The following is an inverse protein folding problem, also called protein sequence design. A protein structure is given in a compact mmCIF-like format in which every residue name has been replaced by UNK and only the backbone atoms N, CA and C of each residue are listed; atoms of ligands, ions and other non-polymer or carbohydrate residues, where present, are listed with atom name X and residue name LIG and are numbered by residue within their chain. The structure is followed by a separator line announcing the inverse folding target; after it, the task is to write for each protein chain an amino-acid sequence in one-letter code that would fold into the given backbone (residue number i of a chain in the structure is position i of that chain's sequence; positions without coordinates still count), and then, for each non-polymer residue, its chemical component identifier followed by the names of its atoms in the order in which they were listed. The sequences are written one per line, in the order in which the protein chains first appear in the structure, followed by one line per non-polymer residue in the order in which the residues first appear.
data_IF_077606587629
#
_entry.id   IF_077606587629
#
_cell.length_a   1.000
_cell.length_b   1.000
_cell.length_c   1.000
_cell.angle_alpha   90.00
_cell.angle_beta   90.00
_cell.angle_gamma   90.00
#
_symmetry.space_group_name_H-M   'P 1'
#
loop_
_entity.id
_entity.type
_entity.pdbx_description
1 polymer ?
#
# COMPACT_ATOMS: atom_id res chain seq x y z
N UNK A 1 1.69 22.97 -68.12
CA UNK A 1 0.89 22.26 -66.97
C UNK A 1 1.74 21.94 -65.90
N UNK A 2 1.34 21.86 -64.74
CA UNK A 2 2.45 21.53 -63.12
C UNK A 2 2.26 20.08 -62.75
N UNK A 3 3.34 19.27 -63.07
CA UNK A 3 2.82 18.21 -61.85
C UNK A 3 3.02 17.99 -60.85
N UNK A 4 1.89 17.55 -59.74
CA UNK A 4 2.06 17.43 -58.44
C UNK A 4 3.05 16.31 -58.18
N UNK A 5 3.68 16.32 -57.58
CA UNK A 5 4.49 14.83 -56.99
C UNK A 5 3.63 15.14 -55.89
N UNK A 6 3.27 14.03 -54.95
CA UNK A 6 2.29 13.40 -53.80
C UNK A 6 3.69 12.50 -52.87
N UNK A 7 4.26 13.25 -52.06
CA UNK A 7 4.93 12.91 -51.23
C UNK A 7 4.05 11.96 -49.80
N UNK A 8 4.02 10.46 -49.87
CA UNK A 8 3.60 9.50 -48.65
C UNK A 8 4.55 9.48 -47.83
N UNK A 9 4.02 10.24 -46.58
CA UNK A 9 4.89 10.27 -45.16
C UNK A 9 4.29 9.02 -44.40
N UNK A 10 5.49 8.10 -44.57
CA UNK A 10 4.72 7.09 -43.82
C UNK A 10 5.30 7.19 -42.53
N UNK A 11 4.63 7.33 -41.70
CA UNK A 11 4.75 7.50 -40.20
C UNK A 11 5.21 6.10 -39.40
N UNK A 12 6.57 6.80 -39.00
CA UNK A 12 7.10 5.20 -38.13
C UNK A 12 6.26 5.24 -36.74
N UNK A 13 5.28 4.89 -36.39
CA UNK A 13 4.79 4.19 -35.26
C UNK A 13 6.36 4.10 -34.05
N UNK A 14 7.04 4.67 -33.27
CA UNK A 14 7.65 4.29 -32.34
C UNK A 14 7.36 3.55 -31.55
N UNK A 15 7.01 2.12 -31.50
CA UNK A 15 6.76 1.76 -30.17
C UNK A 15 7.14 1.56 -28.93
N UNK A 16 6.72 1.93 -27.79
CA UNK A 16 7.53 2.48 -26.94
C UNK A 16 8.05 0.68 -25.90
N UNK A 17 9.32 0.55 -25.70
CA UNK A 17 10.05 -0.83 -25.21
C UNK A 17 8.89 -1.19 -23.83
N UNK A 18 7.81 -2.35 -24.29
CA UNK A 18 7.26 -3.03 -23.22
C UNK A 18 8.37 -2.88 -21.78
N UNK A 19 8.54 -2.45 -20.87
CA UNK A 19 9.15 -3.51 -19.93
C UNK A 19 9.11 -5.04 -19.92
N UNK A 20 10.25 -5.66 -19.78
CA UNK A 20 10.33 -6.64 -19.97
C UNK A 20 10.19 -7.21 -18.14
N UNK A 21 9.28 -8.06 -17.82
CA UNK A 21 9.37 -8.32 -16.10
C UNK A 21 10.64 -9.38 -16.42
N UNK A 22 11.32 -9.63 -15.45
CA UNK A 22 12.09 -10.79 -15.11
C UNK A 22 11.48 -11.65 -15.30
N UNK A 23 12.23 -13.14 -14.92
CA UNK A 23 11.94 -14.12 -14.65
C UNK A 23 11.06 -14.43 -13.29
N UNK A 24 9.73 -14.95 -12.80
CA UNK A 24 9.17 -14.50 -11.85
C UNK A 24 9.88 -15.65 -10.53
N UNK A 25 9.93 -15.83 -9.44
CA UNK A 25 10.69 -16.23 -8.62
C UNK A 25 9.48 -17.71 -8.99
N UNK A 26 10.20 -19.40 -8.11
CA UNK A 26 8.86 -20.27 -7.91
C UNK A 26 8.50 -20.25 -6.87
N UNK A 27 7.39 -20.10 -6.61
CA UNK A 27 6.47 -19.22 -5.37
C UNK A 27 6.22 -20.35 -4.55
N UNK A 28 6.46 -21.32 -5.07
CA UNK A 28 6.03 -23.18 -4.37
C UNK A 28 6.96 -23.31 -3.67
N UNK A 29 8.62 -22.94 -3.60
CA UNK A 29 10.00 -22.75 -2.32
C UNK A 29 9.89 -21.65 -1.96
N UNK A 30 8.98 -20.58 -1.92
CA UNK A 30 9.02 -19.08 -0.89
C UNK A 30 7.68 -18.85 -0.10
N UNK A 31 8.45 -18.87 1.32
CA UNK A 31 7.63 -18.93 2.36
C UNK A 31 6.55 -18.23 1.98
N UNK A 32 5.06 -18.64 3.03
CA UNK A 32 3.97 -17.51 2.65
C UNK A 32 3.80 -16.84 4.45
N UNK A 33 3.38 -15.75 4.49
CA UNK A 33 2.95 -15.07 5.56
C UNK A 33 1.65 -14.85 5.67
N UNK A 34 1.01 -15.18 5.93
CA UNK A 34 -0.81 -15.01 6.15
C UNK A 34 -0.78 -13.58 6.96
N UNK A 35 -1.26 -11.99 6.46
CA UNK A 35 -1.42 -10.91 7.21
C UNK A 35 -2.59 -10.91 7.00
N UNK A 36 -3.42 -10.51 7.85
CA UNK A 36 -5.01 -9.95 8.11
C UNK A 36 -4.81 -8.43 7.66
N UNK A 37 -5.66 -8.08 6.73
CA UNK A 37 -6.07 -6.36 6.66
C UNK A 37 -7.72 -6.18 7.39
N UNK A 38 -7.88 -4.98 7.84
CA UNK A 38 -8.71 -4.92 8.72
C UNK A 38 -9.42 -3.04 7.95
N UNK A 39 -10.72 -3.32 7.95
CA UNK A 39 -11.36 -1.65 7.62
C UNK A 39 -11.07 -0.83 8.58
N UNK A 40 -10.15 0.09 8.68
CA UNK A 40 -10.24 1.07 9.94
C UNK A 40 -11.05 2.15 10.21
N UNK A 41 -11.98 2.83 9.19
CA UNK A 41 -12.79 3.54 8.99
C UNK A 41 -12.20 4.83 9.43
N UNK A 42 -12.34 5.21 10.85
CA UNK A 42 -12.12 6.65 10.81
C UNK A 42 -11.12 6.60 11.82
N UNK A 43 -9.75 6.53 12.15
CA UNK A 43 -8.96 6.26 12.73
C UNK A 43 -7.36 6.88 12.99
N UNK A 44 -7.42 7.93 12.20
CA UNK A 44 -6.05 8.80 11.86
C UNK A 44 -5.13 8.23 13.38
N UNK A 45 -3.63 9.11 12.69
CA UNK A 45 -2.67 8.50 14.35
C UNK A 45 -3.39 9.36 15.88
N UNK A 46 -3.87 10.73 15.04
CA UNK A 46 -4.01 12.37 16.25
C UNK A 46 -4.98 10.65 17.00
N UNK A 47 -6.28 9.63 16.32
CA UNK A 47 -6.94 9.06 17.70
C UNK A 47 -6.23 7.90 18.12
N UNK A 48 -5.19 7.78 17.50
CA UNK A 48 -4.36 6.26 17.77
C UNK A 48 -3.87 6.75 18.77
N UNK A 49 -3.18 8.53 19.34
CA UNK A 49 -2.05 8.85 20.27
C UNK A 49 -3.12 9.24 21.22
N UNK A 50 -4.17 8.85 20.90
CA UNK A 50 -5.57 9.76 21.87
C UNK A 50 -5.41 11.09 22.28
N UNK A 51 -5.25 11.92 21.00
CA UNK A 51 -4.98 13.45 21.04
C UNK A 51 -6.48 14.15 20.83
N UNK A 52 -7.32 13.03 19.99
CA UNK A 52 -8.64 13.62 19.43
C UNK A 52 -9.38 12.76 19.60
N UNK A 53 -10.98 13.14 20.07
CA UNK A 53 -11.82 11.95 19.98
C UNK A 53 -12.67 11.67 18.47
N UNK A 54 -13.19 10.20 18.23
CA UNK A 54 -13.56 10.30 17.06
C UNK A 54 -15.02 9.59 17.72
N UNK A 55 -16.56 10.54 17.61
CA UNK A 55 -17.54 10.42 18.22
C UNK A 55 -17.35 10.72 19.92
N UNK A 56 -17.29 9.73 20.61
CA UNK A 56 -17.35 10.24 21.84
C UNK A 56 -16.05 9.09 22.32
N UNK A 57 -15.43 8.39 21.38
CA UNK A 57 -14.35 7.66 21.55
C UNK A 57 -13.01 7.96 21.82
N UNK A 58 -12.28 7.77 22.52
CA UNK A 58 -10.06 7.83 22.38
C UNK A 58 -9.57 6.45 21.98
N UNK A 59 -8.84 6.45 21.76
CA UNK A 59 -7.94 5.00 21.85
C UNK A 59 -7.21 4.77 23.11
N UNK A 60 -7.42 3.76 23.86
CA UNK A 60 -6.78 3.71 24.61
C UNK A 60 -5.52 3.28 24.95
N UNK A 61 -4.62 2.96 23.89
CA UNK A 61 -3.27 2.73 23.67
C UNK A 61 -2.51 3.69 23.36
N UNK A 62 -2.66 4.69 23.21
CA UNK A 62 -1.61 5.93 23.22
C UNK A 62 -0.59 6.48 24.25
N UNK A 63 -0.55 5.37 25.28
CA UNK A 63 0.17 5.82 26.41
C UNK A 63 1.26 4.76 26.35
N UNK A 64 0.29 3.65 25.99
CA UNK A 64 1.60 1.68 25.18
C UNK A 64 2.43 1.89 24.32
N UNK A 65 2.07 3.04 23.23
CA UNK A 65 2.33 3.39 21.87
C UNK A 65 3.65 4.21 22.08
N UNK A 66 3.08 5.29 22.61
CA UNK A 66 4.31 6.11 23.11
C UNK A 66 5.69 5.78 24.08
N UNK A 67 5.57 4.60 24.71
CA UNK A 67 6.92 3.79 25.46
C UNK A 67 7.20 2.53 24.59
N UNK A 68 6.76 2.42 23.02
CA UNK A 68 7.43 1.51 22.36
C UNK A 68 6.54 0.40 21.71
N UNK A 69 5.24 0.05 22.14
CA UNK A 69 4.44 -1.20 22.08
C UNK A 69 4.31 -0.30 20.96
N UNK A 70 3.83 -1.70 19.54
CA UNK A 70 3.43 -1.89 18.42
C UNK A 70 2.19 -1.99 18.76
N UNK A 71 1.55 -1.27 17.02
CA UNK A 71 -0.23 -1.95 17.20
C UNK A 71 -0.27 -3.71 17.15
N UNK A 72 0.73 -4.23 16.78
CA UNK A 72 0.66 -5.69 16.39
C UNK A 72 0.38 -6.26 17.82
N UNK A 73 1.39 -5.80 19.00
CA UNK A 73 1.51 -6.22 20.12
C UNK A 73 0.49 -6.12 21.24
N UNK A 74 -0.59 -5.55 20.81
CA UNK A 74 -2.13 -5.30 21.38
C UNK A 74 -3.26 -5.86 20.35
N UNK A 75 -3.34 -5.16 19.40
CA UNK A 75 -4.55 -6.02 17.97
C UNK A 75 -3.91 -6.84 17.31
N UNK A 76 -2.71 -7.76 17.13
CA UNK A 76 -2.31 -9.01 16.26
C UNK A 76 -3.83 -10.18 16.20
N UNK A 77 -4.02 -10.69 17.42
CA UNK A 77 -5.20 -11.12 17.24
C UNK A 77 -6.86 -10.96 17.49
N UNK A 78 -6.74 -9.58 17.59
CA UNK A 78 -7.93 -9.02 16.99
C UNK A 78 -8.56 -8.34 15.91
N UNK A 79 -7.78 -8.24 14.40
CA UNK A 79 -7.45 -7.35 13.73
C UNK A 79 -8.93 -7.87 12.81
N UNK A 80 -9.48 -9.18 12.75
CA UNK A 80 -10.63 -9.16 11.94
C UNK A 80 -11.90 -8.54 13.44
N UNK A 81 -11.96 -8.89 14.21
CA UNK A 81 -12.80 -8.45 15.01
C UNK A 81 -12.99 -6.64 15.18
N UNK A 82 -12.33 -6.42 15.15
CA UNK A 82 -11.49 -4.47 15.30
C UNK A 82 -12.36 -4.43 13.53
N UNK A 83 -12.17 -4.88 12.37
CA UNK A 83 -13.04 -4.90 11.67
C UNK A 83 -14.59 -5.03 11.29
N UNK A 84 -14.96 -6.00 12.08
CA UNK A 84 -16.14 -6.17 12.36
C UNK A 84 -17.20 -5.08 13.23
N UNK A 85 -16.56 -4.52 13.99
CA UNK A 85 -17.16 -3.66 15.25
C UNK A 85 -17.32 -2.46 14.27
N UNK A 86 -16.12 -2.01 13.08
CA UNK A 86 -15.97 -0.77 13.07
C UNK A 86 -17.18 -1.01 11.48
N UNK A 87 -17.45 -1.96 10.81
CA UNK A 87 -18.12 -2.15 9.46
C UNK A 87 -19.23 -2.23 9.96
N UNK A 88 -19.95 -2.41 11.46
CA UNK A 88 -20.78 -2.50 11.68
C UNK A 88 -21.25 -0.96 11.97
N UNK A 89 -20.87 0.29 12.28
CA UNK A 89 -21.11 1.04 12.24
C UNK A 89 -21.37 1.68 14.01
N UNK A 90 -20.91 0.22 14.91
CA UNK A 90 -21.13 0.22 16.03
C UNK A 90 -19.57 1.84 16.25
N UNK A 91 -18.79 2.14 16.31
CA UNK A 91 -17.56 2.73 16.43
C UNK A 91 -16.83 2.96 15.28
N UNK A 92 -15.90 4.27 14.87
CA UNK A 92 -15.05 4.96 14.27
C UNK A 92 -15.51 4.93 12.69
N UNK A 93 -16.84 4.67 12.77
CA UNK A 93 -17.51 4.63 11.25
C UNK A 93 -18.98 5.40 11.08
N UNK A 94 -18.74 6.84 11.09
CA UNK A 94 -20.12 7.72 10.75
C UNK A 94 -20.85 7.43 9.75
N UNK A 95 -20.17 6.99 8.60
CA UNK A 95 -21.07 6.16 7.77
C UNK A 95 -20.83 4.82 6.90
N UNK A 96 -21.20 3.80 7.53
CA UNK A 96 -21.15 2.48 6.99
C UNK A 96 -21.33 2.43 5.90
N UNK A 97 -20.49 1.52 5.52
CA UNK A 97 -20.88 0.87 3.95
C UNK A 97 -21.44 -0.50 3.90
N UNK A 98 -23.00 -0.91 3.73
CA UNK A 98 -23.70 -1.92 3.79
C UNK A 98 -23.00 -2.90 2.97
N UNK A 99 -22.39 -4.51 3.41
CA UNK A 99 -22.11 -5.41 3.08
C UNK A 99 -20.25 -5.12 2.46
N UNK A 100 -19.63 -4.27 3.24
CA UNK A 100 -18.53 -3.84 3.06
C UNK A 100 -17.58 -5.07 4.47
N UNK A 101 -16.62 -6.10 3.62
CA UNK A 101 -15.75 -6.67 4.46
C UNK A 101 -14.96 -5.99 5.56
N UNK A 102 -15.34 -6.75 6.21
CA UNK A 102 -14.56 -6.23 7.65
C UNK A 102 -12.90 -6.51 7.59
N UNK A 103 -12.46 -7.79 7.29
CA UNK A 103 -11.64 -7.90 7.25
C UNK A 103 -10.85 -9.11 5.96
N UNK A 104 -9.32 -8.66 5.10
CA UNK A 104 -9.32 -9.69 4.16
C UNK A 104 -7.79 -10.44 4.57
N UNK A 105 -7.85 -11.82 4.84
CA UNK A 105 -6.80 -12.27 4.68
C UNK A 105 -5.74 -12.28 3.35
N UNK A 106 -4.62 -12.01 4.00
CA UNK A 106 -3.78 -12.36 1.93
C UNK A 106 -2.51 -12.92 2.83
N UNK A 107 -2.03 -13.61 1.71
CA UNK A 107 -1.11 -14.47 1.32
C UNK A 107 -0.17 -13.50 1.01
N UNK A 108 0.98 -13.54 1.33
CA UNK A 108 2.30 -12.95 1.51
C UNK A 108 3.44 -13.65 0.96
N UNK A 109 4.29 -13.11 0.10
CA UNK A 109 5.45 -14.13 -0.18
C UNK A 109 6.65 -13.22 -1.16
N UNK A 110 8.10 -13.00 -0.44
CA UNK A 110 8.97 -12.03 -0.66
C UNK A 110 10.20 -12.70 -1.32
N UNK A 111 10.83 -12.43 -2.28
CA UNK A 111 11.56 -13.38 -2.81
C UNK A 111 12.40 -12.08 -4.17
N UNK A 112 13.78 -12.78 -4.42
CA UNK A 112 14.91 -11.66 -4.97
C UNK A 112 15.69 -12.28 -5.57
N UNK A 113 16.23 -11.70 -6.76
CA UNK A 113 17.90 -12.54 -7.51
C UNK A 113 18.90 -12.21 -7.34
N UNK A 114 18.61 -10.56 -6.77
CA UNK A 114 20.27 -10.08 -5.97
C UNK A 114 20.13 -8.74 -6.94
N UNK A 115 19.23 -8.40 -7.67
CA UNK A 115 18.77 -7.29 -8.54
C UNK A 115 17.38 -6.70 -8.08
N UNK A 116 16.40 -7.79 -8.30
CA UNK A 116 15.06 -6.61 -8.44
C UNK A 116 14.50 -8.01 -6.71
N UNK A 117 13.50 -6.97 -6.11
CA UNK A 117 12.80 -7.70 -5.36
C UNK A 117 11.42 -8.13 -6.13
N UNK A 118 10.71 -8.90 -5.95
CA UNK A 118 9.50 -9.77 -5.80
C UNK A 118 9.19 -9.60 -4.88
N UNK A 119 7.23 -9.28 -4.70
CA UNK A 119 6.66 -9.55 -3.76
C UNK A 119 4.73 -9.82 -4.48
N UNK A 120 4.78 -10.88 -3.76
CA UNK A 120 3.43 -11.84 -4.37
C UNK A 120 2.51 -11.89 -3.15
N UNK A 121 1.18 -10.97 -3.54
CA UNK A 121 -0.03 -10.81 -2.63
C UNK A 121 -0.58 -11.70 -3.27
N UNK A 122 -1.88 -12.73 -2.54
CA UNK A 122 -2.84 -13.39 -2.49
C UNK A 122 -3.77 -13.80 -1.84
N UNK A 123 -5.46 -12.99 -2.25
CA UNK A 123 -6.37 -13.05 -1.53
C UNK A 123 -7.48 -13.33 -2.18
N UNK A 124 -8.20 -14.23 -1.44
CA UNK A 124 -10.15 -14.64 -1.87
C UNK A 124 -10.62 -12.77 -2.22
N UNK A 125 -11.34 -12.66 -3.20
CA UNK A 125 -11.85 -11.68 -3.31
C UNK A 125 -13.42 -11.69 -2.68
N UNK A 126 -13.30 -10.39 -1.84
CA UNK A 126 -14.13 -10.42 -0.54
C UNK A 126 -15.91 -9.73 -1.18
N UNK A 127 -16.70 -10.00 -0.74
CA UNK A 127 -17.68 -9.76 -1.41
C UNK A 127 -17.97 -8.14 -1.16
N UNK A 128 -18.82 -8.12 -1.53
CA UNK A 128 -19.05 -6.44 -2.39
C UNK A 128 -19.71 -5.64 -1.75
N UNK A 129 -19.02 -4.13 -1.80
CA UNK A 129 -19.64 -3.24 -1.45
C UNK A 129 -18.96 -2.05 -1.77
N UNK A 130 -19.51 -1.23 -2.77
CA UNK A 130 -18.75 0.24 -2.86
C UNK A 130 -19.20 1.18 -2.10
N UNK A 131 -17.87 2.31 -2.09
CA UNK A 131 -18.55 3.07 -1.20
C UNK A 131 -18.96 4.34 -2.16
N UNK A 132 -19.48 6.06 -1.80
CA UNK A 132 -19.81 7.05 -2.37
C UNK A 132 -18.70 7.60 -2.82
N UNK A 133 -18.37 8.17 -4.15
CA UNK A 133 -17.59 8.49 -4.39
C UNK A 133 -16.11 7.50 -4.84
N UNK A 134 -17.00 6.24 -5.64
CA UNK A 134 -15.86 5.17 -6.33
C UNK A 134 -15.07 5.24 -7.07
N UNK A 135 -13.96 4.73 -7.43
CA UNK A 135 -12.98 4.68 -8.95
C UNK A 135 -13.31 3.67 -9.72
N UNK A 136 -14.43 3.83 -10.53
CA UNK A 136 -14.84 3.19 -11.57
C UNK A 136 -14.18 2.54 -12.25
N UNK A 137 -12.47 3.36 -12.67
CA UNK A 137 -11.74 2.55 -13.44
C UNK A 137 -11.05 1.76 -12.79
N UNK A 138 -10.92 1.44 -11.74
CA UNK A 138 -9.97 0.24 -10.83
C UNK A 138 -11.33 -0.42 -9.68
N UNK A 139 -11.17 -1.42 -10.34
CA UNK A 139 -12.32 -2.46 -9.13
C UNK A 139 -11.15 -2.69 -8.46
N UNK A 140 -9.83 -2.78 -8.13
CA UNK A 140 -8.87 -3.08 -6.99
C UNK A 140 -7.79 -2.34 -7.20
N UNK A 141 -7.34 -2.01 -6.45
CA UNK A 141 -5.63 -1.36 -6.41
C UNK A 141 -5.00 -1.98 -4.92
N UNK A 142 -4.07 -2.13 -5.02
CA UNK A 142 -2.79 -2.77 -3.77
C UNK A 142 -1.72 -1.99 -3.50
N UNK A 143 -1.60 -0.78 -3.12
CA UNK A 143 -0.76 -0.27 -2.15
C UNK A 143 0.32 -0.75 -1.48
N UNK A 144 1.59 -0.47 -1.15
CA UNK A 144 2.64 -1.13 -0.59
C UNK A 144 3.72 0.22 -0.11
N UNK A 145 3.73 0.33 0.71
CA UNK A 145 4.64 1.50 1.59
C UNK A 145 5.84 0.90 2.01
N UNK A 146 7.11 1.23 2.04
CA UNK A 146 8.54 0.55 2.82
C UNK A 146 8.75 2.45 3.29
N UNK A 147 9.49 1.98 4.40
CA UNK A 147 10.57 3.14 5.10
C UNK A 147 11.63 2.11 6.13
N UNK A 148 12.36 3.16 5.94
CA UNK A 148 13.98 2.66 6.17
C UNK A 148 14.64 3.15 7.37
N UNK A 149 13.51 3.49 8.59
CA UNK A 149 13.72 3.71 10.35
C UNK A 149 13.57 4.76 10.23
N UNK A 150 13.18 5.64 9.21
CA UNK A 150 13.47 7.64 9.42
C UNK A 150 12.15 8.28 9.57
N UNK A 151 10.76 7.21 9.18
CA UNK A 151 9.57 7.89 9.32
C UNK A 151 9.29 7.56 10.77
N UNK A 152 9.36 8.94 11.49
CA UNK A 152 8.67 8.62 13.01
C UNK A 152 7.28 7.73 13.47
N UNK A 153 7.41 7.07 14.25
CA UNK A 153 6.60 5.62 14.45
C UNK A 153 6.14 4.40 13.25
N UNK A 154 6.96 4.76 12.23
CA UNK A 154 6.83 3.82 11.16
C UNK A 154 7.04 2.04 11.29
N UNK A 155 7.70 2.28 12.64
CA UNK A 155 8.43 0.71 13.03
C UNK A 155 7.25 0.03 14.01
N UNK A 156 6.61 1.08 14.38
CA UNK A 156 5.23 0.57 15.45
C UNK A 156 3.81 0.38 14.87
N UNK A 157 4.09 1.86 13.64
CA UNK A 157 2.81 1.15 13.29
C UNK A 157 2.42 1.37 11.19
N UNK A 158 3.43 0.94 10.81
CA UNK A 158 3.40 0.82 9.32
C UNK A 158 3.21 2.12 9.14
N UNK A 159 2.20 1.79 7.92
CA UNK A 159 1.84 2.82 6.66
C UNK A 159 0.88 3.63 7.54
N UNK A 160 0.71 3.61 8.65
CA UNK A 160 -0.37 4.77 9.68
C UNK A 160 0.26 5.71 10.23
N UNK A 161 1.82 6.21 9.73
CA UNK A 161 1.99 7.26 10.29
C UNK A 161 1.94 8.40 9.29
N UNK A 162 1.36 7.80 8.25
CA UNK A 162 0.98 8.31 7.17
C UNK A 162 -1.05 8.97 7.30
N UNK A 163 -1.70 8.69 8.07
CA UNK A 163 -2.68 8.61 8.06
C UNK A 163 -3.46 9.40 9.35
N UNK A 164 -3.85 10.81 8.42
CA UNK A 164 -4.20 11.84 9.56
C UNK A 164 -5.84 12.70 9.74
N UNK A 165 -6.58 12.96 10.40
CA UNK A 165 -7.65 13.06 10.17
C UNK A 165 -8.09 13.94 9.08
N UNK A 166 -7.07 15.25 8.74
CA UNK A 166 -7.10 15.99 7.63
C UNK A 166 -6.77 15.54 6.31
N UNK A 167 -6.85 14.47 6.25
CA UNK A 167 -6.50 14.11 4.98
C UNK A 167 -7.75 13.85 3.97
N UNK A 168 -7.68 13.97 3.02
CA UNK A 168 -9.07 13.86 2.20
C UNK A 168 -9.65 12.68 2.38
N UNK A 169 -11.41 13.00 2.41
CA UNK A 169 -11.96 11.95 2.60
C UNK A 169 -12.24 11.33 3.95
N UNK A 170 -11.67 11.99 4.61
CA UNK A 170 -11.63 12.10 6.47
C UNK A 170 -13.03 12.76 6.44
N UNK A 171 -14.22 12.82 7.78
CA UNK A 171 -15.03 13.31 8.04
C UNK A 171 -14.93 15.08 8.51
N UNK A 172 -13.54 15.67 8.73
CA UNK A 172 -13.44 17.09 8.55
C UNK A 172 -11.85 17.04 8.08
N UNK A 173 -11.82 16.25 6.69
CA UNK A 173 -10.74 16.55 5.52
C UNK A 173 -10.33 17.71 4.66
N UNK A 174 -9.63 17.95 4.05
CA UNK A 174 -9.59 18.78 3.04
C UNK A 174 -9.56 17.76 1.60
N UNK A 175 -10.20 18.36 0.82
CA UNK A 175 -10.53 17.84 -0.97
C UNK A 175 -8.55 17.79 -1.64
N UNK A 176 -7.61 18.86 -0.88
CA UNK A 176 -6.32 19.16 -1.38
C UNK A 176 -5.86 18.36 -0.64
N UNK A 177 -5.59 17.86 0.79
CA UNK A 177 -5.06 16.92 1.91
C UNK A 177 -5.26 15.90 1.43
N UNK A 178 -3.73 15.28 0.68
CA UNK A 178 -3.33 14.02 0.84
C UNK A 178 -2.46 13.38 1.86
N UNK A 179 -2.58 11.68 1.72
CA UNK A 179 -1.25 11.39 2.80
C UNK A 179 0.11 12.39 3.13
N UNK A 180 0.64 12.73 4.07
CA UNK A 180 1.51 13.12 4.37
C UNK A 180 2.49 12.52 5.85
N UNK A 181 3.72 12.37 5.85
CA UNK A 181 3.96 12.18 6.66
C UNK A 181 4.70 13.68 8.03
N UNK A 182 4.29 13.27 9.08
CA UNK A 182 4.82 14.80 10.22
C UNK A 182 6.10 14.91 10.29
N UNK A 183 6.92 15.87 9.80
CA UNK A 183 8.13 16.77 9.94
C UNK A 183 8.30 15.67 8.52
N UNK A 184 7.47 15.46 7.43
CA UNK A 184 8.62 14.30 6.40
C UNK A 184 9.36 15.25 5.68
N UNK A 185 10.45 14.93 4.76
CA UNK A 185 11.31 15.37 3.99
C UNK A 185 12.10 14.62 2.98
N UNK A 186 11.39 14.56 1.45
CA UNK A 186 11.79 13.85 0.54
C UNK A 186 13.48 14.19 0.61
N UNK A 187 13.66 15.22 0.26
CA UNK A 187 15.61 15.93 0.61
C UNK A 187 16.07 15.18 2.08
N UNK A 188 15.40 15.29 3.00
CA UNK A 188 16.25 14.78 4.14
C UNK A 188 15.98 12.87 4.16
N UNK A 189 15.36 12.26 3.47
CA UNK A 189 14.97 10.96 3.72
C UNK A 189 14.19 10.32 4.51
N UNK A 190 13.15 11.35 5.12
CA UNK A 190 12.21 11.46 5.66
C UNK A 190 10.80 10.89 5.19
N UNK A 191 10.59 9.66 4.69
CA UNK A 191 9.54 9.77 3.29
C UNK A 191 9.27 7.71 3.45
N UNK A 192 7.84 7.77 3.19
CA UNK A 192 7.76 6.38 2.58
C UNK A 192 7.77 6.06 1.05
N UNK A 193 8.93 4.97 0.57
CA UNK A 193 8.66 4.32 -0.38
C UNK A 193 7.20 3.85 -1.07
N UNK A 194 6.33 4.06 -1.51
CA UNK A 194 5.06 4.21 -2.26
C UNK A 194 5.12 3.39 -3.52
N UNK A 195 4.52 1.90 -3.56
CA UNK A 195 4.30 1.35 -5.17
C UNK A 195 2.60 0.85 -5.08
N UNK A 196 2.32 1.08 -5.85
CA UNK A 196 0.56 0.62 -6.53
C UNK A 196 0.51 -0.23 -7.68
N UNK A 197 -0.60 -1.32 -8.06
CA UNK A 197 -1.42 -1.57 -8.55
C UNK A 197 -2.16 -1.67 -8.81
N UNK A 198 -3.10 -0.92 -9.94
CA UNK A 198 -4.29 -0.84 -10.00
C UNK A 198 -4.95 -1.79 -11.28
N UNK A 199 -6.43 -2.19 -10.75
CA UNK A 199 -6.63 -3.58 -11.83
C UNK A 199 -7.00 -3.26 -12.99
N UNK A 200 -7.64 -2.29 -13.10
CA UNK A 200 -8.23 -1.26 -14.26
C UNK A 200 -7.28 -1.25 -15.70
N UNK A 201 -6.61 -0.78 -15.70
CA UNK A 201 -5.44 -1.21 -16.72
C UNK A 201 -4.14 -1.73 -16.64
N UNK A 202 -4.20 -2.65 -15.34
CA UNK A 202 -3.23 -3.42 -14.76
C UNK A 202 -1.99 -2.50 -14.53
N UNK A 203 -2.19 -1.70 -14.25
CA UNK A 203 -1.04 -0.47 -13.91
C UNK A 203 -0.44 -0.48 -12.68
N UNK A 204 1.00 -0.22 -12.82
CA UNK A 204 1.98 0.09 -12.11
C UNK A 204 2.78 1.74 -11.32
N UNK A 205 2.51 1.97 -10.28
CA UNK A 205 2.25 3.55 -9.83
C UNK A 205 3.87 3.52 -8.85
N UNK A 206 4.59 4.12 -9.01
CA UNK A 206 5.78 4.32 -8.46
C UNK A 206 5.85 5.43 -7.85
N UNK A 207 5.97 5.90 -6.38
CA UNK A 207 6.25 7.41 -5.96
C UNK A 207 6.54 7.29 -4.27
N UNK A 208 6.24 8.39 -3.79
CA UNK A 208 6.82 8.36 -2.28
C UNK A 208 5.22 8.97 -1.84
N UNK A 209 5.63 9.33 0.11
CA UNK A 209 4.74 10.31 0.72
C UNK A 209 5.69 10.76 1.98
N UNK A 210 5.68 12.04 1.36
CA UNK A 210 6.71 12.69 2.68
C UNK A 210 6.00 13.90 3.36
N UNK A 211 6.30 15.09 2.49
CA UNK A 211 5.16 16.23 2.45
C UNK A 211 4.00 16.54 2.06
N UNK A 212 3.92 15.40 1.36
CA UNK A 212 2.57 14.78 0.50
C UNK A 212 2.75 13.69 -0.12
N UNK A 213 1.69 12.81 -0.51
CA UNK A 213 1.68 11.98 -1.28
C UNK A 213 1.95 12.16 -2.62
N UNK A 214 2.82 11.65 -3.31
CA UNK A 214 3.33 11.78 -4.93
C UNK A 214 3.42 10.50 -5.34
N UNK A 215 2.63 10.27 -6.31
CA UNK A 215 2.32 9.19 -7.37
C UNK A 215 3.06 8.71 -8.45
N UNK A 216 3.50 9.53 -9.02
CA UNK A 216 4.50 9.41 -10.30
C UNK A 216 5.83 9.90 -9.89
N UNK A 217 6.98 9.52 -10.81
CA UNK A 217 8.13 10.22 -10.64
C UNK A 217 9.48 9.14 -9.66
N UNK A 218 8.92 8.19 -9.39
CA UNK A 218 9.99 6.70 -9.04
C UNK A 218 10.34 6.25 -9.76
N UNK A 219 11.61 5.10 -10.28
CA UNK A 219 11.84 4.41 -11.11
C UNK A 219 12.10 3.09 -10.30
N UNK A 220 11.94 2.89 -9.26
CA UNK A 220 12.32 1.44 -8.75
C UNK A 220 11.45 0.44 -9.41
N UNK A 221 10.20 0.95 -9.42
CA UNK A 221 9.02 -0.37 -9.64
C UNK A 221 9.60 -0.69 -11.33
N UNK A 222 9.33 -1.94 -11.80
CA UNK A 222 10.10 -2.12 -12.75
C UNK A 222 8.65 -2.40 -13.57
N UNK A 223 7.86 -3.07 -12.62
CA UNK A 223 6.43 -3.22 -12.91
C UNK A 223 5.78 -4.01 -12.17
N UNK A 224 4.47 -4.19 -11.76
CA UNK A 224 2.99 -5.01 -11.28
C UNK A 224 2.37 -5.41 -12.15
N UNK A 225 1.50 -7.01 -12.21
CA UNK A 225 0.58 -7.46 -12.89
C UNK A 225 -0.09 -8.68 -11.65
N UNK A 226 -1.48 -7.76 -11.82
CA UNK A 226 -2.37 -8.68 -11.18
C UNK A 226 -3.58 -9.32 -11.85
N UNK A 227 -4.04 -10.50 -11.68
CA UNK A 227 -4.73 -11.40 -12.12
C UNK A 227 -5.55 -12.11 -11.53
N UNK A 228 -6.91 -12.00 -11.82
CA UNK A 228 -8.15 -12.77 -11.17
C UNK A 228 -8.25 -14.10 -11.63
N UNK A 229 -8.27 -14.96 -11.01
CA UNK A 229 -8.24 -16.41 -11.36
C UNK A 229 -9.37 -17.29 -9.86
N UNK A 230 -10.70 -17.38 -11.43
CA UNK A 230 -11.76 -17.81 -9.96
C UNK A 230 -12.04 -16.39 -9.03
N UNK A 231 -11.89 -16.66 -7.93
CA UNK A 231 -12.01 -15.53 -6.82
C UNK A 231 -11.11 -15.18 -5.93
N UNK A 232 -10.05 -15.85 -6.89
CA UNK A 232 -8.26 -15.34 -6.06
C UNK A 232 -7.88 -14.36 -6.54
N UNK A 233 -7.62 -13.45 -6.32
CA UNK A 233 -6.52 -12.33 -6.65
C UNK A 233 -4.91 -12.88 -6.68
N UNK A 234 -4.23 -12.62 -7.21
CA UNK A 234 -2.70 -12.98 -7.38
C UNK A 234 -1.97 -11.27 -7.70
N UNK A 235 -1.37 -10.74 -6.75
CA UNK A 235 -0.47 -9.69 -7.57
C UNK A 235 1.00 -9.78 -7.58
N UNK A 236 1.76 -9.40 -8.40
CA UNK A 236 3.13 -9.49 -8.29
C UNK A 236 3.86 -8.31 -9.03
N UNK A 237 4.72 -7.43 -7.51
CA UNK A 237 5.26 -6.51 -7.85
C UNK A 237 6.99 -7.00 -8.60
N UNK A 238 7.60 -6.64 -9.30
CA UNK A 238 9.17 -6.57 -9.48
C UNK A 238 10.05 -5.39 -8.72
N UNK A 239 10.33 -4.95 -8.05
CA UNK A 239 11.14 -3.62 -8.04
C UNK A 239 12.56 -3.83 -7.92
N UNK A 240 13.55 -3.12 -8.57
CA UNK A 240 15.03 -2.82 -8.25
C UNK A 240 15.05 -2.53 -6.53
N UNK A 241 15.79 -3.54 -6.21
CA UNK A 241 16.47 -3.60 -4.80
C UNK A 241 17.70 -2.10 -4.35
N UNK A 242 18.57 -1.38 -5.66
CA UNK A 242 19.00 -0.78 -5.81
C UNK A 242 18.10 0.77 -5.26
N UNK A 243 16.73 0.28 -5.39
CA UNK A 243 15.97 1.71 -6.11
C UNK A 243 15.96 2.55 -7.24
N UNK A 244 16.28 3.74 -7.16
CA UNK A 244 16.42 4.84 -7.98
C UNK A 244 15.96 6.31 -8.19
N UNK A 245 15.08 6.45 -8.47
CA UNK A 245 14.54 8.04 -8.13
C UNK A 245 14.72 9.02 -6.69
N UNK A 246 14.76 9.91 -6.21
CA UNK A 246 14.15 10.44 -5.23
C UNK A 246 12.86 9.69 -4.96
N UNK A 247 12.28 8.82 -3.71
CA UNK A 247 11.26 8.91 -2.88
C UNK A 247 11.46 7.32 -3.09
N UNK A 248 12.65 7.15 -3.62
CA UNK A 248 12.75 5.47 -4.11
C UNK A 248 13.65 4.94 -3.04
N UNK A 249 13.33 4.04 -1.73
CA UNK A 249 14.13 3.04 -0.82
C UNK A 249 15.42 2.42 -1.72
N UNK A 250 16.55 2.73 -1.75
CA UNK A 250 17.44 1.30 -1.53
C UNK A 250 17.09 -0.04 -0.27
N UNK A 251 17.23 -1.02 -1.31
CA UNK A 251 17.04 -2.06 -0.30
C UNK A 251 17.78 -3.36 -0.21
N UNK A 252 18.76 -3.07 0.72
CA UNK A 252 20.05 -3.95 0.72
C UNK A 252 19.93 -5.50 1.55
N UNK A 253 20.32 -6.54 0.88
CA UNK A 253 21.20 -7.49 1.91
C UNK A 253 21.02 -7.08 3.15
N UNK A 254 20.77 -8.44 4.20
CA UNK A 254 21.52 -8.49 5.44
C UNK A 254 20.60 -7.04 6.22
N UNK A 255 19.21 -6.32 5.47
CA UNK A 255 18.84 -5.22 6.43
C UNK A 255 17.26 -6.07 6.25
N UNK A 256 16.66 -4.99 7.22
CA UNK A 256 15.25 -4.83 7.79
C UNK A 256 14.81 -3.95 7.35
N UNK A 257 13.69 -3.77 6.51
CA UNK A 257 12.59 -2.27 6.67
C UNK A 257 11.51 -2.49 6.77
N UNK A 258 10.48 -1.25 7.62
CA UNK A 258 9.39 -1.42 7.84
C UNK A 258 8.11 -1.30 6.56
N UNK A 259 6.97 -2.15 6.55
CA UNK A 259 6.70 -2.36 5.27
C UNK A 259 5.15 -2.47 5.72
N UNK A 260 4.23 -2.01 5.26
CA UNK A 260 3.05 -2.32 5.57
C UNK A 260 1.96 -1.87 3.67
N UNK A 261 1.01 -2.63 3.85
CA UNK A 261 0.15 -2.33 2.90
C UNK A 261 -1.58 -2.23 3.11
N UNK A 262 -2.09 -1.73 2.00
CA UNK A 262 -3.60 -1.51 1.91
C UNK A 262 -4.29 -1.96 0.53
N UNK A 263 -5.15 -2.63 0.39
CA UNK A 263 -6.67 -2.74 -0.49
C UNK A 263 -7.33 -2.07 -0.35
N UNK A 264 -7.28 -1.09 -1.99
CA UNK A 264 -8.58 -1.00 -2.21
C UNK A 264 -9.76 -1.73 -3.06
N UNK A 265 -10.45 -2.28 -2.45
CA UNK A 265 -11.62 -3.23 -3.14
C UNK A 265 -12.59 -2.54 -3.67
N UNK A 266 -13.48 -2.92 -4.46
CA UNK A 266 -14.80 -2.87 -4.68
C UNK A 266 -15.02 -1.34 -5.21
N UNK A 267 -14.43 -1.01 -5.98
CA UNK A 267 -13.82 0.80 -6.93
C UNK A 267 -14.01 1.49 -5.53
N UNK A 268 -13.17 1.30 -4.35
CA UNK A 268 -12.97 1.65 -3.04
C UNK A 268 -12.10 3.10 -3.26
N UNK A 269 -11.93 4.49 -3.03
CA UNK A 269 -11.41 5.40 -3.05
C UNK A 269 -10.61 6.17 -1.74
N UNK A 270 -9.94 7.12 -1.64
CA UNK A 270 -10.04 7.90 -0.27
C UNK A 270 -9.53 6.94 1.22
N UNK A 271 -10.24 6.90 2.10
CA UNK A 271 -10.31 6.17 3.13
C UNK A 271 -10.71 4.73 3.56
N UNK A 272 -11.89 4.90 2.09
CA UNK A 272 -12.43 3.56 2.45
C UNK A 272 -11.65 2.10 2.51
N UNK A 273 -10.25 1.97 2.35
CA UNK A 273 -9.30 0.90 1.72
C UNK A 273 -9.33 -0.03 3.54
N UNK A 274 -8.58 -1.56 2.83
CA UNK A 274 -8.08 -2.27 4.28
C UNK A 274 -6.75 -1.71 4.41
N UNK A 275 -6.31 -2.05 5.81
CA UNK A 275 -4.69 -1.66 5.80
C UNK A 275 -4.38 -2.60 6.53
N UNK A 276 -3.12 -2.80 6.58
CA UNK A 276 -2.57 -4.07 8.02
C UNK A 276 -1.81 -2.87 9.29
N UNK A 277 -1.52 -4.02 10.02
CA UNK A 277 -1.08 -2.89 11.19
C UNK A 277 0.26 -2.49 11.39
N UNK A 278 1.02 -3.21 10.63
CA UNK A 278 2.27 -2.51 10.60
C UNK A 278 3.52 -4.34 10.87
N UNK A 279 4.72 -4.25 9.43
CA UNK A 279 5.45 -5.46 9.87
C UNK A 279 6.94 -5.32 9.03
N UNK A 280 7.65 -6.13 9.11
CA UNK A 280 9.23 -5.76 8.99
C UNK A 280 9.18 -6.99 7.61
N UNK A 281 9.87 -6.30 6.33
CA UNK A 281 10.45 -6.67 5.45
C UNK A 281 11.95 -7.08 5.50
N UNK A 282 12.33 -7.99 5.62
CA UNK A 282 13.79 -8.74 5.38
C UNK A 282 14.27 -8.78 4.41
N UNK A 283 15.57 -8.18 3.66
CA UNK A 283 16.31 -8.93 2.68
C UNK A 283 17.13 -9.72 2.88
N UNK A 284 17.29 -10.83 3.16
CA UNK A 284 18.23 -12.20 3.59
C UNK A 284 18.60 -11.68 4.96
N UNK A 285 17.63 -11.13 5.47
CA UNK A 285 17.29 -11.12 6.74
C UNK A 285 16.16 -11.38 7.58
N UNK A 286 16.26 -11.44 9.33
CA UNK A 286 14.63 -11.49 10.15
C UNK A 286 13.78 -10.26 9.99
N UNK A 287 12.39 -10.76 9.79
CA UNK A 287 11.13 -10.26 9.22
C UNK A 287 10.47 -10.54 9.48
N UNK A 288 9.14 -10.32 9.94
CA UNK A 288 7.61 -10.46 9.44
C UNK A 288 7.62 -11.28 8.64
N UNK A 289 7.88 -10.35 7.09
CA UNK A 289 8.29 -11.36 5.83
C UNK A 289 9.40 -11.36 4.90
N UNK A 290 10.48 -12.52 4.66
CA UNK A 290 11.82 -12.85 4.36
C UNK A 290 12.00 -12.38 2.80
N UNK A 291 13.10 -11.93 2.52
CA UNK A 291 12.89 -12.16 0.74
C UNK A 291 14.30 -12.91 1.21
N UNK A 292 13.90 -14.37 0.42
CA UNK A 292 15.21 -15.05 0.44
C UNK A 292 15.65 -14.69 -1.25
N UNK A 293 17.06 -14.73 -1.42
CA UNK A 293 17.39 -15.14 -2.33
C UNK A 293 17.28 -16.21 -3.45
N UNK A 294 16.51 -16.31 -4.51
CA UNK A 294 16.15 -17.56 -5.40
C UNK A 294 17.20 -17.77 -6.57
#
# INVERSE_FOLDING_TARGET
MKKTVIAASIAVLASAPIATFAAQPDWSTVEATEITLFYPGVSPMEWILGDIRVDRARHGGGRAFKQGDTCADCHADEVRQMGETIVSGEKLEPNPVAGKPAAIPVSVQAAHDGDSLFLRFSWTQPAAASAKGADDANPVKLAVMFDAGKVEMADQSGCWASCHADSRTMPDGSDGKTKYVKDGSLSGGVFYDLIQWRSGENKAIDGHVAEERVMEGGSALVGAEGKLDGDTWTVVFERKLTGGAAGDIALEAGKRYNFGFAIHNEHAAGRYHHVSLGYTLGIDADGDVVAKKQ
#
